data_IF_304685164914
#
_entry.id   IF_304685164914
#
_cell.length_a   1.000
_cell.length_b   1.000
_cell.length_c   1.000
_cell.angle_alpha   90.00
_cell.angle_beta   90.00
_cell.angle_gamma   90.00
#
_symmetry.space_group_name_H-M   'P 1'
#
loop_
_entity.id
_entity.type
_entity.pdbx_description
1 polymer ?
#
# COMPACT_ATOMS: atom_id res chain seq x y z
N UNK A 1 14.62 29.99 -24.59
CA UNK A 1 13.54 30.49 -24.54
C UNK A 1 13.85 31.38 -23.40
N UNK A 2 13.19 32.91 -23.28
CA UNK A 2 13.35 33.71 -21.72
C UNK A 2 12.15 33.09 -21.16
N UNK A 3 12.71 33.37 -19.68
CA UNK A 3 11.46 33.13 -18.83
C UNK A 3 10.73 34.88 -18.79
N UNK A 4 9.30 34.95 -18.87
CA UNK A 4 8.81 36.14 -18.85
C UNK A 4 8.52 36.11 -17.53
N UNK A 5 9.07 36.82 -15.97
CA UNK A 5 8.83 37.39 -15.16
C UNK A 5 8.24 38.37 -15.06
N UNK A 6 6.96 38.08 -14.45
CA UNK A 6 5.50 38.88 -14.06
C UNK A 6 6.00 40.32 -14.10
N UNK A 7 5.40 41.25 -14.55
CA UNK A 7 5.77 42.80 -13.71
C UNK A 7 5.77 42.60 -12.24
N UNK A 8 4.76 42.08 -10.91
CA UNK A 8 4.62 42.41 -10.03
C UNK A 8 5.53 42.24 -8.67
N UNK A 9 6.47 41.79 -9.21
CA UNK A 9 7.76 41.25 -8.17
C UNK A 9 8.67 42.71 -8.22
N UNK A 10 8.86 42.95 -9.09
CA UNK A 10 9.49 44.79 -9.47
C UNK A 10 8.33 45.42 -8.69
N UNK A 11 7.19 45.65 -8.17
CA UNK A 11 6.41 46.74 -7.90
C UNK A 11 6.72 46.44 -6.57
N UNK A 12 6.53 45.72 -6.11
CA UNK A 12 6.58 44.98 -4.71
C UNK A 12 8.14 45.32 -4.35
N UNK A 13 9.49 45.35 -4.77
CA UNK A 13 10.63 45.58 -4.41
C UNK A 13 10.53 46.69 -4.04
N UNK A 14 9.84 48.45 -5.34
CA UNK A 14 9.89 49.64 -5.23
C UNK A 14 9.42 50.04 -3.74
N UNK A 15 8.67 49.15 -3.25
CA UNK A 15 7.71 49.83 -2.12
C UNK A 15 8.47 49.67 -1.03
N UNK A 16 9.28 48.90 -0.72
CA UNK A 16 10.40 48.32 0.53
C UNK A 16 9.91 47.18 1.42
N UNK A 17 9.00 46.57 1.09
CA UNK A 17 8.35 45.19 1.28
C UNK A 17 9.51 44.22 1.21
N UNK A 18 10.37 43.29 2.13
CA UNK A 18 10.72 42.75 2.17
C UNK A 18 9.96 41.34 2.05
N UNK A 19 9.77 40.63 0.34
CA UNK A 19 9.26 39.43 0.06
C UNK A 19 10.01 38.61 1.15
N UNK A 20 9.48 36.99 1.42
CA UNK A 20 10.33 35.94 2.42
C UNK A 20 11.01 35.47 1.25
N UNK A 21 12.60 35.39 1.33
CA UNK A 21 12.91 34.56 1.14
C UNK A 21 12.38 33.39 0.49
N UNK A 22 12.40 32.93 -0.55
CA UNK A 22 11.90 31.94 -1.87
C UNK A 22 12.13 30.32 -0.67
N UNK A 23 11.42 29.31 -0.74
CA UNK A 23 11.26 29.04 0.18
C UNK A 23 12.63 27.69 -0.46
N UNK A 24 13.37 28.20 -1.69
CA UNK A 24 14.44 26.74 -2.41
C UNK A 24 15.71 27.26 -2.13
N UNK A 25 15.96 28.26 -1.36
CA UNK A 25 17.11 28.35 -0.91
C UNK A 25 17.94 28.48 0.67
N UNK A 26 17.12 27.42 1.06
CA UNK A 26 17.89 27.13 2.54
C UNK A 26 18.30 25.80 2.09
N UNK A 27 19.53 25.12 1.64
CA UNK A 27 20.44 24.61 1.49
C UNK A 27 20.85 23.74 2.93
N UNK A 28 20.00 22.85 3.70
CA UNK A 28 20.87 23.02 5.20
C UNK A 28 21.76 21.95 4.81
N UNK A 29 22.67 22.36 5.80
CA UNK A 29 24.16 21.27 6.12
C UNK A 29 23.76 20.37 6.37
N UNK A 30 24.44 19.57 5.87
CA UNK A 30 24.50 17.58 5.59
C UNK A 30 23.34 17.10 6.10
N UNK A 31 22.43 16.81 5.77
CA UNK A 31 20.87 16.23 6.23
C UNK A 31 21.46 14.64 6.75
N UNK A 32 21.58 14.82 7.76
CA UNK A 32 22.00 13.06 8.69
C UNK A 32 20.47 12.72 8.44
N UNK A 33 20.55 11.05 7.95
CA UNK A 33 19.75 10.48 7.73
C UNK A 33 18.90 9.97 9.09
N UNK A 34 17.48 9.60 9.20
CA UNK A 34 16.71 9.39 10.06
C UNK A 34 17.46 8.24 10.97
N UNK A 35 18.08 7.49 10.25
CA UNK A 35 18.92 5.85 11.15
C UNK A 35 20.06 6.82 11.82
N UNK A 36 20.99 7.61 10.83
CA UNK A 36 22.33 8.14 11.78
C UNK A 36 21.95 8.81 12.92
N UNK A 37 20.41 9.79 12.78
CA UNK A 37 20.15 10.30 14.11
C UNK A 37 19.30 9.36 15.07
N UNK A 38 18.98 8.50 14.91
CA UNK A 38 18.97 6.94 15.51
C UNK A 38 19.57 6.74 16.38
N UNK A 39 20.65 6.64 15.71
CA UNK A 39 22.10 5.92 16.46
C UNK A 39 22.03 6.97 17.35
N UNK A 40 22.06 8.13 17.24
CA UNK A 40 22.54 9.27 18.18
C UNK A 40 21.62 9.19 19.11
N UNK A 41 20.73 8.98 19.37
CA UNK A 41 19.54 9.05 19.84
C UNK A 41 18.50 8.12 20.08
N UNK A 42 17.99 7.28 20.46
CA UNK A 42 17.19 6.00 19.68
C UNK A 42 15.38 6.53 20.93
N UNK A 43 15.01 7.03 20.27
CA UNK A 43 13.54 7.25 20.74
C UNK A 43 12.81 6.86 19.56
N UNK A 44 11.69 6.89 19.90
CA UNK A 44 9.92 6.05 19.27
C UNK A 44 10.01 6.48 18.36
N UNK A 45 9.85 8.00 18.15
CA UNK A 45 9.55 8.86 17.02
C UNK A 45 10.61 8.67 16.08
N UNK A 46 11.90 8.67 16.06
CA UNK A 46 13.42 8.75 15.07
C UNK A 46 12.90 7.12 14.55
N UNK A 47 12.76 5.94 15.44
CA UNK A 47 12.31 4.51 15.00
C UNK A 47 11.11 4.55 13.92
N UNK A 48 10.04 5.36 14.25
CA UNK A 48 9.13 5.67 13.56
C UNK A 48 9.28 6.29 11.82
N UNK A 49 10.17 6.89 12.14
CA UNK A 49 10.41 7.86 10.77
C UNK A 49 11.50 7.58 9.93
N UNK A 50 12.25 5.99 10.67
CA UNK A 50 13.15 5.10 10.00
C UNK A 50 11.77 3.76 9.47
N UNK A 51 11.23 3.38 9.94
CA UNK A 51 10.43 2.45 9.37
C UNK A 51 9.36 3.15 8.31
N UNK A 52 8.76 4.64 8.70
CA UNK A 52 7.95 5.41 7.61
C UNK A 52 9.02 5.36 6.40
N UNK A 53 10.51 5.97 5.92
CA UNK A 53 11.02 5.74 4.67
C UNK A 53 11.50 4.20 4.41
N UNK A 54 11.19 3.19 4.92
CA UNK A 54 11.70 1.98 4.15
C UNK A 54 10.16 1.54 3.75
N UNK A 55 9.37 1.81 4.49
CA UNK A 55 7.39 0.98 4.49
C UNK A 55 6.81 1.79 3.55
N UNK A 56 6.48 3.51 3.75
CA UNK A 56 6.07 4.17 2.77
C UNK A 56 5.42 3.50 1.34
N UNK A 57 3.86 3.99 1.13
CA UNK A 57 3.48 3.44 0.25
C UNK A 57 3.53 1.42 -0.24
N UNK A 58 4.43 0.92 0.85
CA UNK A 58 3.97 -0.89 0.82
C UNK A 58 3.52 -1.08 2.25
N UNK A 59 3.02 -0.58 3.30
CA UNK A 59 2.40 -1.31 4.53
C UNK A 59 1.72 -0.30 4.54
N UNK A 60 0.13 -0.35 4.88
CA UNK A 60 -0.26 0.33 5.69
C UNK A 60 -1.15 -0.03 7.03
N UNK A 61 -1.86 0.74 7.62
CA UNK A 61 -2.32 0.23 8.67
C UNK A 61 -3.97 0.92 9.25
N UNK A 62 -4.86 -0.31 8.97
CA UNK A 62 -6.17 -0.23 9.42
C UNK A 62 -6.39 0.46 10.83
N UNK A 63 -7.32 0.72 11.15
CA UNK A 63 -7.24 0.71 12.88
C UNK A 63 -9.13 0.38 12.82
N UNK A 64 -9.01 -0.89 13.82
CA UNK A 64 -10.28 -1.35 13.90
C UNK A 64 -11.20 -1.21 15.00
N UNK A 65 -10.09 -0.37 16.03
CA UNK A 65 -10.93 -0.28 17.57
C UNK A 65 -9.80 0.86 18.04
N UNK A 66 -10.08 1.93 19.10
CA UNK A 66 -9.03 2.64 19.38
C UNK A 66 -7.89 1.86 20.48
N UNK A 67 -6.71 2.38 19.96
CA UNK A 67 -5.44 1.59 20.14
C UNK A 67 -5.40 0.38 19.37
N UNK A 68 -6.38 -0.34 18.50
CA UNK A 68 -6.16 -1.91 17.86
C UNK A 68 -6.16 -1.30 16.04
N UNK A 69 -5.31 -2.29 15.82
CA UNK A 69 -5.50 -2.23 14.49
C UNK A 69 -4.72 -3.33 13.77
N UNK A 70 -4.74 -3.89 12.44
CA UNK A 70 -3.98 -4.38 11.44
C UNK A 70 -3.40 -3.38 10.41
N UNK A 71 -2.11 -4.40 10.36
CA UNK A 71 -0.88 -3.96 9.47
C UNK A 71 -1.51 -4.81 8.15
N UNK A 72 -1.32 -3.82 6.96
CA UNK A 72 -1.24 -4.39 5.67
C UNK A 72 0.13 -4.22 4.88
N UNK A 73 0.36 -5.17 4.10
CA UNK A 73 1.49 -5.39 3.10
C UNK A 73 0.78 -5.45 1.48
N UNK A 74 1.40 -4.56 0.53
CA UNK A 74 1.04 -4.26 -0.74
C UNK A 74 2.35 -5.30 -1.39
N UNK A 75 1.43 -6.17 -2.31
CA UNK A 75 2.16 -7.01 -3.09
C UNK A 75 2.30 -6.44 -4.32
N UNK A 76 3.27 -7.10 -4.90
CA UNK A 76 3.45 -6.88 -6.01
C UNK A 76 2.30 -6.37 -7.48
N UNK A 77 1.21 -7.42 -7.39
CA UNK A 77 -0.04 -6.70 -7.87
C UNK A 77 -0.53 -5.60 -7.35
N UNK A 78 -0.57 -4.74 -6.23
CA UNK A 78 -0.66 -3.78 -5.87
C UNK A 78 -1.77 -3.64 -5.11
N UNK A 79 -2.18 -5.27 -4.78
CA UNK A 79 -2.99 -5.52 -3.41
C UNK A 79 -2.68 -5.58 -2.14
N UNK A 80 -3.48 -6.00 -1.37
CA UNK A 80 -2.78 -6.21 0.18
C UNK A 80 -3.26 -7.09 0.58
N UNK A 81 -2.11 -7.86 1.56
CA UNK A 81 -2.45 -8.81 2.46
C UNK A 81 -1.80 -8.54 3.89
N UNK A 82 -2.59 -9.62 4.89
CA UNK A 82 -2.43 -9.15 6.22
C UNK A 82 -0.54 -9.36 6.57
N UNK A 83 -0.37 -8.52 7.17
CA UNK A 83 0.86 -8.59 7.76
C UNK A 83 0.83 -9.49 8.96
N UNK A 84 1.56 -10.63 8.76
CA UNK A 84 1.89 -11.55 10.01
C UNK A 84 2.27 -11.18 11.45
N UNK A 85 3.49 -10.55 10.96
CA UNK A 85 3.87 -10.07 12.46
C UNK A 85 5.45 -8.44 11.76
N UNK A 86 4.87 -7.20 11.93
CA UNK A 86 4.92 -6.21 11.76
C UNK A 86 6.40 -5.54 13.13
N UNK A 87 6.06 -6.51 13.87
CA UNK A 87 6.97 -6.49 15.16
C UNK A 87 8.43 -7.19 14.92
N UNK A 88 8.51 -8.00 14.29
CA UNK A 88 9.36 -8.95 14.09
C UNK A 88 10.51 -7.93 12.64
N UNK A 89 9.44 -7.51 11.57
CA UNK A 89 10.13 -7.09 10.53
C UNK A 89 10.61 -5.66 10.81
N UNK A 90 9.80 -4.91 12.10
CA UNK A 90 10.78 -3.54 12.15
C UNK A 90 11.63 -3.29 13.22
N UNK A 91 12.02 -5.11 13.93
CA UNK A 91 13.07 -5.10 14.67
C UNK A 91 13.97 -5.68 13.44
N UNK A 92 13.84 -6.30 12.86
CA UNK A 92 15.06 -6.75 12.10
C UNK A 92 15.80 -5.27 11.21
N UNK A 93 14.92 -4.65 10.66
CA UNK A 93 15.11 -4.08 10.10
C UNK A 93 16.10 -2.59 10.66
N UNK A 94 15.50 -2.42 11.79
CA UNK A 94 16.12 -1.40 12.39
C UNK A 94 17.26 -1.56 13.25
N UNK A 95 17.58 -3.00 13.34
CA UNK A 95 18.60 -3.69 13.84
C UNK A 95 19.88 -3.70 12.73
N UNK A 96 19.20 -3.90 11.71
CA UNK A 96 19.97 -4.27 10.50
C UNK A 96 20.36 -2.70 9.81
N UNK A 97 19.65 -1.54 9.91
CA UNK A 97 20.42 -0.55 9.54
C UNK A 97 21.01 0.51 10.25
N UNK A 98 20.68 0.19 11.58
CA UNK A 98 22.19 0.65 12.88
C UNK A 98 23.25 -0.05 12.12
N UNK A 99 23.23 -1.29 12.03
CA UNK A 99 24.34 -2.00 11.73
C UNK A 99 25.29 -1.19 10.44
N UNK A 100 24.31 -0.86 9.50
CA UNK A 100 24.89 -0.26 8.19
C UNK A 100 25.06 0.63 8.26
N UNK A 101 24.55 1.65 9.21
CA UNK A 101 24.81 3.26 9.87
C UNK A 101 26.14 3.35 10.72
N UNK A 102 26.02 2.19 11.37
CA UNK A 102 28.11 2.42 12.13
C UNK A 102 28.92 1.92 10.94
N UNK A 103 28.60 1.26 10.54
CA UNK A 103 30.04 0.63 9.37
C UNK A 103 30.39 1.87 8.73
N UNK A 104 29.53 2.41 7.93
CA UNK A 104 29.50 3.11 7.17
C UNK A 104 30.06 4.86 8.12
N UNK A 105 29.78 4.95 9.23
CA UNK A 105 30.22 6.39 10.61
C UNK A 105 31.34 5.78 10.73
N UNK A 106 31.92 4.44 10.75
CA UNK A 106 33.61 3.89 11.62
C UNK A 106 34.51 4.12 10.53
N UNK A 107 34.10 4.29 9.19
CA UNK A 107 35.21 4.52 8.05
C UNK A 107 35.36 5.91 7.95
N UNK A 108 34.88 6.62 8.77
CA UNK A 108 34.81 8.32 8.52
C UNK A 108 35.62 8.78 10.14
N UNK A 109 35.22 7.76 10.99
CA UNK A 109 35.96 8.08 12.55
C UNK A 109 37.29 7.84 12.85
N UNK A 110 37.77 8.50 13.84
CA UNK A 110 39.10 8.52 14.52
C UNK A 110 39.32 8.43 15.84
N UNK A 111 39.90 7.52 16.47
CA UNK A 111 40.62 8.00 17.88
C UNK A 111 39.41 8.21 18.65
N UNK A 112 39.12 8.93 19.75
CA UNK A 112 37.94 8.44 20.92
C UNK A 112 36.59 8.53 20.19
N UNK A 113 36.64 8.87 18.81
CA UNK A 113 35.11 9.37 18.50
C UNK A 113 34.36 7.72 17.84
N UNK A 114 35.49 6.69 17.61
CA UNK A 114 35.20 5.49 17.49
C UNK A 114 34.63 4.74 18.67
N UNK A 115 35.02 4.85 20.14
CA UNK A 115 34.37 4.35 21.29
C UNK A 115 33.26 4.98 21.17
N UNK A 116 33.23 6.21 21.69
CA UNK A 116 31.83 6.70 21.60
C UNK A 116 30.23 6.27 20.55
N UNK A 117 30.93 6.21 19.12
CA UNK A 117 30.31 5.78 18.49
C UNK A 117 29.75 3.97 18.49
N UNK A 118 30.79 2.94 19.17
CA UNK A 118 29.99 1.88 19.40
C UNK A 118 29.23 1.48 20.33
N UNK A 119 29.34 2.92 21.16
CA UNK A 119 28.80 3.17 22.78
C UNK A 119 27.04 3.14 22.07
N UNK A 120 27.12 4.29 21.29
CA UNK A 120 25.83 4.70 20.79
C UNK A 120 24.72 3.43 19.83
N UNK A 121 26.03 2.67 19.19
CA UNK A 121 25.22 1.95 18.56
C UNK A 121 24.72 0.44 18.92
N UNK A 122 25.79 0.48 20.13
CA UNK A 122 25.28 -0.83 21.01
C UNK A 122 23.89 -0.32 21.35
N UNK A 123 23.39 0.75 22.19
CA UNK A 123 22.07 1.23 22.20
C UNK A 123 21.48 1.14 21.79
N UNK A 124 21.22 2.12 20.47
CA UNK A 124 20.47 1.87 19.64
C UNK A 124 20.03 0.23 19.07
N UNK A 125 20.78 -0.54 18.98
CA UNK A 125 20.61 -1.88 18.76
C UNK A 125 19.77 -2.67 19.65
N UNK A 126 20.19 -2.53 21.13
CA UNK A 126 19.38 -2.64 22.07
C UNK A 126 18.15 -2.21 22.24
N UNK A 127 17.83 -1.12 21.55
CA UNK A 127 16.24 -0.27 21.60
C UNK A 127 15.44 -1.25 20.47
N UNK A 128 16.43 -1.80 19.37
CA UNK A 128 15.86 -2.14 18.12
C UNK A 128 15.81 -3.55 18.33
N UNK A 129 16.10 -4.13 19.38
CA UNK A 129 15.93 -5.34 19.56
C UNK A 129 14.67 -5.94 21.05
N UNK A 130 14.45 -4.79 21.36
CA UNK A 130 13.57 -4.43 22.66
C UNK A 130 11.96 -4.82 22.14
N UNK A 131 11.15 -5.30 22.66
CA UNK A 131 9.99 -6.02 22.46
C UNK A 131 9.00 -4.49 22.44
N UNK A 132 9.19 -4.06 23.69
CA UNK A 132 8.46 -2.79 24.07
C UNK A 132 8.70 -1.50 23.29
N UNK A 133 10.06 -1.34 23.25
CA UNK A 133 10.40 -0.26 22.21
C UNK A 133 9.76 -0.08 21.30
N UNK A 134 9.70 -1.29 20.91
CA UNK A 134 9.30 -1.74 19.06
C UNK A 134 7.62 -1.65 19.43
N UNK A 135 7.23 -1.70 19.96
CA UNK A 135 5.88 -1.64 20.37
C UNK A 135 5.70 0.15 20.03
N UNK A 136 6.08 0.57 21.02
CA UNK A 136 6.07 2.13 21.19
C UNK A 136 6.44 3.00 20.58
N UNK A 137 7.66 2.46 19.03
CA UNK A 137 7.87 2.88 17.91
C UNK A 137 6.49 2.70 16.67
N UNK A 138 5.99 1.60 16.42
CA UNK A 138 5.12 1.07 16.08
C UNK A 138 4.04 1.70 15.98
N UNK A 139 3.10 2.41 16.96
CA UNK A 139 2.41 2.90 17.39
C UNK A 139 2.27 4.44 16.91
N UNK A 140 3.28 5.00 16.90
CA UNK A 140 3.91 6.67 15.92
C UNK A 140 4.08 5.71 14.03
N UNK A 141 4.55 4.84 14.14
CA UNK A 141 4.49 4.64 12.24
C UNK A 141 2.69 4.31 12.35
N UNK A 142 1.96 3.53 12.85
CA UNK A 142 0.51 3.26 12.75
C UNK A 142 0.00 4.41 12.48
N UNK A 143 0.43 5.65 12.84
CA UNK A 143 -0.43 6.97 13.17
C UNK A 143 -0.06 7.44 11.80
N UNK A 144 1.40 7.68 10.80
CA UNK A 144 1.61 8.16 10.09
C UNK A 144 1.45 7.05 8.80
N UNK A 145 1.22 5.76 8.79
CA UNK A 145 0.13 4.91 7.70
C UNK A 145 -1.07 4.78 7.77
N UNK A 146 -1.51 5.08 8.60
CA UNK A 146 -3.25 4.93 8.57
C UNK A 146 -3.81 5.27 7.92
N UNK A 147 -4.60 4.58 6.86
CA UNK A 147 -5.50 4.80 5.97
C UNK A 147 -7.22 5.25 6.47
N UNK A 148 -7.56 6.63 6.47
CA UNK A 148 -9.04 6.83 7.34
C UNK A 148 -10.04 5.80 6.42
N UNK A 149 -10.81 5.28 7.27
CA UNK A 149 -11.87 4.34 7.20
C UNK A 149 -11.83 3.40 5.89
N UNK A 150 -10.65 2.70 6.49
CA UNK A 150 -10.24 1.58 5.05
C UNK A 150 -10.94 0.30 5.03
N UNK A 151 -11.74 0.27 6.27
CA UNK A 151 -12.97 -1.04 6.37
C UNK A 151 -13.79 -0.57 5.13
N UNK A 152 -14.45 0.69 4.69
CA UNK A 152 -15.52 0.88 3.80
C UNK A 152 -14.86 0.81 2.83
N UNK A 153 -12.95 1.13 2.76
CA UNK A 153 -12.49 1.41 0.99
C UNK A 153 -12.05 0.33 0.25
N UNK A 154 -12.53 -0.73 1.14
CA UNK A 154 -11.77 -2.30 0.55
C UNK A 154 -12.26 -2.67 -0.80
N UNK A 155 -12.08 -3.12 -1.80
CA UNK A 155 -12.63 -3.05 -2.92
C UNK A 155 -13.65 -2.49 -3.20
N UNK A 156 -13.55 -0.72 -3.04
CA UNK A 156 -14.85 0.03 -3.36
C UNK A 156 -14.44 0.64 -4.69
N UNK A 157 -13.42 0.83 -5.46
CA UNK A 157 -13.61 0.67 -6.98
C UNK A 157 -14.30 0.11 -7.76
N UNK A 158 -15.28 0.72 -8.30
CA UNK A 158 -16.04 -0.39 -9.04
C UNK A 158 -15.75 -0.47 -10.29
N UNK A 159 -16.36 -1.69 -10.74
CA UNK A 159 -16.06 -2.38 -11.84
C UNK A 159 -14.60 -2.37 -12.77
N UNK A 160 -14.14 -3.02 -11.09
CA UNK A 160 -12.40 -3.70 -10.63
C UNK A 160 -12.93 -4.80 -10.56
N UNK A 161 -11.63 -5.21 -10.57
CA UNK A 161 -11.37 -6.93 -10.39
C UNK A 161 -9.69 -7.22 -10.08
N UNK A 162 -9.61 -6.90 -8.85
CA UNK A 162 -8.17 -7.45 -8.34
C UNK A 162 -7.36 -8.87 -8.68
N UNK A 163 -6.92 -9.02 -9.49
CA UNK A 163 -5.52 -10.28 -9.80
C UNK A 163 -4.50 -10.06 -8.90
N UNK A 164 -3.60 -11.48 -9.10
CA UNK A 164 -3.01 -11.44 -8.46
C UNK A 164 -1.09 -10.84 -8.90
N UNK A 165 -1.51 -10.13 -10.05
CA UNK A 165 -0.34 -9.01 -10.67
C UNK A 165 -0.83 -7.87 -11.16
N UNK A 166 -2.24 -7.83 -11.15
CA UNK A 166 -3.08 -6.34 -11.07
C UNK A 166 -4.37 -6.01 -10.80
N UNK A 167 -5.06 -5.43 -11.75
CA UNK A 167 -6.48 -4.87 -11.62
C UNK A 167 -7.33 -5.10 -12.91
N UNK A 168 -8.51 -6.01 -13.06
CA UNK A 168 -9.13 -5.20 -14.72
C UNK A 168 -9.85 -4.69 -14.47
N UNK A 169 -10.14 -3.32 -15.37
CA UNK A 169 -10.58 -2.31 -15.45
C UNK A 169 -12.03 -2.55 -15.69
N UNK A 170 -13.62 -2.55 -15.75
CA UNK A 170 -14.21 -2.63 -16.96
C UNK A 170 -15.43 -1.32 -16.97
N UNK A 171 -14.68 -0.33 -16.59
CA UNK A 171 -15.11 1.14 -16.51
C UNK A 171 -15.50 2.06 -17.86
N UNK A 172 -14.32 1.80 -18.64
CA UNK A 172 -14.41 2.24 -20.54
C UNK A 172 -14.77 1.07 -21.03
N UNK A 173 -15.29 1.42 -22.18
CA UNK A 173 -15.46 0.72 -23.67
C UNK A 173 -14.63 -0.32 -23.56
N UNK A 174 -13.53 -0.62 -23.39
CA UNK A 174 -12.29 -1.21 -23.60
C UNK A 174 -11.73 -1.84 -22.11
N UNK A 175 -12.13 -3.69 -22.03
CA UNK A 175 -11.34 -4.05 -21.06
C UNK A 175 -9.64 -3.99 -20.62
N UNK A 176 -9.29 -3.40 -19.44
CA UNK A 176 -8.27 -3.40 -19.92
C UNK A 176 -7.29 -3.94 -18.48
N UNK A 177 -6.30 -4.43 -18.48
CA UNK A 177 -5.33 -4.90 -17.30
C UNK A 177 -4.61 -3.54 -17.02
N UNK A 178 -4.72 -2.96 -15.52
CA UNK A 178 -3.57 -1.98 -15.10
C UNK A 178 -2.93 -2.02 -13.31
N UNK A 179 -2.04 -1.36 -13.36
CA UNK A 179 -2.05 -1.23 -11.69
C UNK A 179 -3.26 -0.69 -10.92
N UNK A 180 -3.18 -0.93 -9.48
CA UNK A 180 -4.27 -0.07 -8.96
C UNK A 180 -3.45 1.29 -8.78
N UNK A 181 -4.90 2.46 -9.04
CA UNK A 181 -4.26 3.39 -8.54
C UNK A 181 -4.23 4.21 -6.81
N UNK A 182 -3.38 4.64 -6.09
CA UNK A 182 -3.00 5.19 -5.43
C UNK A 182 -3.96 5.49 -4.05
N UNK A 183 -5.01 5.96 -4.78
CA UNK A 183 -6.45 5.78 -3.46
C UNK A 183 -7.26 4.44 -3.72
N UNK A 184 -6.65 3.51 -4.38
CA UNK A 184 -7.73 2.25 -4.52
C UNK A 184 -7.11 1.24 -3.56
N UNK A 185 -7.77 0.61 -2.76
CA UNK A 185 -7.36 -0.49 -1.92
C UNK A 185 -8.09 -1.79 -1.95
N UNK A 186 -6.96 -2.65 -2.69
CA UNK A 186 -7.59 -3.93 -2.91
C UNK A 186 -7.03 -5.39 -1.62
N UNK A 187 -7.67 -6.40 -1.86
CA UNK A 187 -7.18 -7.27 -0.75
C UNK A 187 -8.15 -8.73 -1.39
N UNK A 188 -8.17 -9.70 -0.97
CA UNK A 188 -8.86 -11.19 -1.74
C UNK A 188 -8.28 -11.08 -3.55
N UNK A 189 -7.55 -10.77 -3.64
CA UNK A 189 -7.54 -10.73 -5.26
C UNK A 189 -8.07 -12.40 -6.25
N UNK A 190 -8.48 -12.24 -6.96
CA UNK A 190 -8.49 -13.75 -7.85
C UNK A 190 -7.11 -14.36 -7.98
N UNK A 191 -7.01 -15.74 -7.52
CA UNK A 191 -5.69 -16.58 -8.09
C UNK A 191 -5.47 -16.61 -9.77
N UNK A 192 -5.51 -15.39 -9.96
CA UNK A 192 -5.18 -15.91 -11.70
C UNK A 192 -4.32 -14.42 -11.84
N UNK A 193 -3.95 -14.42 -13.01
CA UNK A 193 -3.26 -13.11 -13.99
C UNK A 193 -4.13 -12.83 -14.63
N UNK A 194 -4.27 -11.13 -14.39
CA UNK A 194 -4.70 -10.20 -15.46
C UNK A 194 -4.68 -10.45 -17.14
N UNK A 195 -3.86 -11.24 -17.32
CA UNK A 195 -3.39 -11.58 -18.83
C UNK A 195 -4.45 -13.02 -19.31
N UNK A 196 -4.32 -13.97 -18.19
CA UNK A 196 -5.08 -15.22 -18.68
C UNK A 196 -6.35 -15.16 -18.73
N UNK A 197 -7.29 -14.03 -18.22
CA UNK A 197 -8.57 -13.29 -18.10
C UNK A 197 -8.73 -12.82 -19.89
N UNK A 198 -7.78 -11.71 -20.37
CA UNK A 198 -7.82 -10.93 -21.00
C UNK A 198 -7.59 -11.87 -22.26
N UNK A 199 -6.79 -12.89 -22.11
CA UNK A 199 -6.58 -14.29 -23.78
C UNK A 199 -7.50 -15.28 -23.69
N UNK A 200 -8.39 -15.42 -22.42
CA UNK A 200 -9.57 -16.31 -22.38
C UNK A 200 -10.66 -16.21 -23.55
N UNK A 201 -10.18 -17.31 -24.34
CA UNK A 201 -11.51 -17.42 -25.35
C UNK A 201 -12.85 -17.91 -24.62
N UNK A 202 -13.74 -18.11 -25.74
CA UNK A 202 -15.21 -18.56 -25.26
C UNK A 202 -14.61 -19.62 -24.31
N UNK A 203 -15.21 -19.53 -22.99
CA UNK A 203 -15.26 -20.43 -22.06
C UNK A 203 -16.33 -22.15 -22.64
N UNK A 204 -16.01 -22.86 -23.38
CA UNK A 204 -16.86 -24.10 -23.77
C UNK A 204 -17.21 -24.74 -22.84
N UNK A 205 -16.44 -25.62 -21.91
CA UNK A 205 -17.02 -26.24 -20.51
C UNK A 205 -17.62 -25.60 -19.66
N UNK A 206 -18.12 -24.34 -19.36
CA UNK A 206 -19.04 -23.76 -18.68
C UNK A 206 -20.41 -23.12 -19.39
N UNK A 207 -20.34 -22.99 -20.82
CA UNK A 207 -21.39 -22.53 -21.82
C UNK A 207 -21.98 -23.91 -21.90
N UNK A 208 -20.98 -25.24 -22.05
CA UNK A 208 -22.02 -26.63 -21.93
C UNK A 208 -22.94 -26.95 -20.88
N UNK A 209 -22.01 -26.73 -19.53
CA UNK A 209 -22.45 -26.96 -18.52
C UNK A 209 -23.92 -25.98 -18.01
N UNK A 210 -23.99 -24.89 -18.93
CA UNK A 210 -25.19 -23.73 -19.05
C UNK A 210 -26.38 -24.52 -20.07
N UNK A 211 -25.71 -24.62 -20.93
CA UNK A 211 -26.62 -25.35 -21.67
C UNK A 211 -27.49 -26.93 -21.12
N UNK A 212 -26.95 -27.40 -20.48
CA UNK A 212 -27.35 -28.71 -19.56
C UNK A 212 -28.59 -28.16 -18.58
N UNK A 213 -27.75 -27.08 -17.64
CA UNK A 213 -29.10 -26.69 -16.46
C UNK A 213 -30.28 -25.78 -16.82
N UNK A 214 -29.77 -24.77 -17.77
CA UNK A 214 -30.68 -24.18 -18.69
C UNK A 214 -31.04 -24.22 -20.41
N UNK A 215 -32.09 -25.31 -20.29
CA UNK A 215 -31.68 -25.48 -21.47
C UNK A 215 -32.66 -24.49 -22.61
N UNK A 216 -33.54 -23.90 -21.88
CA UNK A 216 -34.08 -22.99 -22.28
C UNK A 216 -33.64 -21.48 -23.01
N UNK A 217 -32.91 -21.53 -24.04
CA UNK A 217 -32.01 -20.21 -24.72
C UNK A 217 -31.86 -18.97 -23.70
N UNK A 218 -33.55 -18.72 -23.32
CA UNK A 218 -33.53 -17.46 -23.13
C UNK A 218 -33.33 -17.00 -21.50
N UNK A 219 -33.70 -18.58 -20.73
CA UNK A 219 -33.20 -18.27 -19.55
C UNK A 219 -31.70 -18.41 -19.25
N UNK A 220 -31.15 -19.52 -20.17
CA UNK A 220 -29.94 -19.01 -20.07
C UNK A 220 -29.00 -18.09 -20.21
N UNK A 221 -29.53 -17.07 -21.57
CA UNK A 221 -29.18 -15.70 -21.56
C UNK A 221 -29.13 -14.92 -20.38
N UNK A 222 -30.16 -14.99 -19.91
CA UNK A 222 -30.65 -14.09 -18.51
C UNK A 222 -29.67 -14.65 -17.25
N UNK A 223 -29.40 -16.16 -17.44
CA UNK A 223 -28.26 -16.54 -16.41
C UNK A 223 -26.97 -16.17 -16.77
N UNK A 224 -26.14 -16.31 -17.96
CA UNK A 224 -25.04 -15.89 -18.19
C UNK A 224 -25.05 -14.73 -18.01
N UNK A 225 -26.12 -13.49 -18.27
CA UNK A 225 -25.77 -11.72 -18.00
C UNK A 225 -26.41 -11.90 -16.21
N UNK A 226 -26.91 -12.91 -15.39
CA UNK A 226 -26.03 -12.81 -14.01
C UNK A 226 -25.23 -12.94 -13.44
N UNK A 227 -24.58 -14.08 -14.31
CA UNK A 227 -23.06 -14.40 -13.86
C UNK A 227 -22.15 -13.50 -14.40
N UNK A 228 -21.84 -13.15 -15.38
CA UNK A 228 -21.51 -11.54 -15.64
C UNK A 228 -21.76 -10.54 -14.82
N UNK A 229 -22.23 -10.64 -13.65
CA UNK A 229 -22.66 -9.06 -13.22
C UNK A 229 -21.98 -9.10 -11.99
N UNK A 230 -21.95 -10.83 -11.37
CA UNK A 230 -21.26 -10.97 -10.17
C UNK A 230 -19.79 -11.24 -10.15
N UNK A 231 -18.89 -11.10 -11.17
CA UNK A 231 -17.10 -10.52 -11.65
C UNK A 231 -17.28 -8.84 -11.15
N UNK A 232 -17.80 -8.12 -11.60
CA UNK A 232 -17.76 -6.78 -11.43
C UNK A 232 -18.35 -6.12 -10.10
N UNK A 233 -17.71 -5.37 -9.27
CA UNK A 233 -17.99 -5.09 -8.03
C UNK A 233 -18.87 -3.49 -8.27
N UNK A 234 -19.99 -3.47 -9.16
CA UNK A 234 -21.06 -2.73 -9.55
C UNK A 234 -21.64 -2.08 -8.62
N UNK A 235 -21.20 -2.41 -7.42
CA UNK A 235 -22.20 -0.97 -5.92
C UNK A 235 -23.24 -1.95 -6.12
N UNK A 236 -23.90 -2.87 -6.60
CA UNK A 236 -25.25 -2.90 -6.23
C UNK A 236 -25.37 -4.76 -6.10
N UNK A 237 -26.16 -4.84 -4.71
CA UNK A 237 -26.46 -6.49 -4.15
C UNK A 237 -27.26 -6.88 -5.33
N UNK A 238 -27.27 -7.71 -6.13
CA UNK A 238 -28.19 -8.76 -6.92
C UNK A 238 -27.97 -9.62 -6.54
N UNK A 239 -29.22 -10.39 -5.66
CA UNK A 239 -29.58 -12.09 -5.47
C UNK A 239 -30.26 -12.29 -6.64
N UNK A 240 -30.03 -13.58 -6.83
CA UNK A 240 -30.66 -14.45 -7.91
C UNK A 240 -31.34 -15.82 -7.21
N UNK A 241 -32.47 -16.19 -7.42
CA UNK A 241 -33.02 -17.28 -6.80
C UNK A 241 -33.32 -18.64 -8.19
N UNK A 242 -32.44 -19.67 -8.13
CA UNK A 242 -32.64 -20.62 -8.70
C UNK A 242 -33.56 -21.84 -7.93
N UNK A 243 -34.52 -22.13 -8.67
CA UNK A 243 -35.50 -22.92 -8.18
C UNK A 243 -35.66 -24.20 -9.13
N UNK A 244 -35.51 -25.78 -8.48
CA UNK A 244 -35.71 -26.82 -9.59
C UNK A 244 -35.50 -28.36 -8.47
N UNK A 245 -36.21 -29.48 -8.94
CA UNK A 245 -35.83 -30.45 -8.02
C UNK A 245 -34.75 -31.08 -8.47
N UNK A 246 -33.61 -32.03 -7.61
CA UNK A 246 -32.87 -32.64 -8.09
C UNK A 246 -31.39 -32.25 -7.96
N UNK A 247 -30.33 -33.06 -9.39
CA UNK A 247 -29.09 -32.76 -8.87
C UNK A 247 -28.83 -31.66 -10.22
N UNK A 248 -29.36 -30.22 -10.33
CA UNK A 248 -29.59 -29.36 -11.26
C UNK A 248 -27.91 -28.62 -10.95
N UNK A 249 -27.33 -28.57 -10.84
CA UNK A 249 -26.25 -27.64 -10.95
C UNK A 249 -26.15 -26.51 -10.44
N UNK A 250 -27.09 -26.51 -9.66
CA UNK A 250 -27.18 -25.16 -8.20
C UNK A 250 -26.19 -24.63 -7.42
N UNK A 251 -25.36 -25.94 -7.22
CA UNK A 251 -24.27 -25.71 -6.12
C UNK A 251 -22.84 -25.19 -6.61
N UNK A 252 -22.76 -25.81 -8.43
CA UNK A 252 -22.06 -26.06 -8.88
C UNK A 252 -21.21 -24.72 -9.78
N UNK A 253 -22.66 -24.21 -9.95
CA UNK A 253 -22.96 -22.61 -10.69
C UNK A 253 -22.19 -21.66 -9.31
#
# INVERSE_FOLDING_TARGET
MAEITLPVENILRGIGIELPASVHDRLPASTSSHIEQFLQEPTHSLAADCLFERFAGKIIFERTAPKQGRFWQRQPGGYFEPLDSMLDLASKYLDTAVDEAFEKLKAEAEGATISALFTKAGIARRKARTRDFINGALEFFAAKVLVPNLSARWNEAQECLPCTDGVIDFTGEEIIARPPRDNEYFKDPLPVKTADILREDIPASFLLFLDEVFPDPEVRRTALECVSLAVANKGSRTFYLWHGSGANGKNTL
#
